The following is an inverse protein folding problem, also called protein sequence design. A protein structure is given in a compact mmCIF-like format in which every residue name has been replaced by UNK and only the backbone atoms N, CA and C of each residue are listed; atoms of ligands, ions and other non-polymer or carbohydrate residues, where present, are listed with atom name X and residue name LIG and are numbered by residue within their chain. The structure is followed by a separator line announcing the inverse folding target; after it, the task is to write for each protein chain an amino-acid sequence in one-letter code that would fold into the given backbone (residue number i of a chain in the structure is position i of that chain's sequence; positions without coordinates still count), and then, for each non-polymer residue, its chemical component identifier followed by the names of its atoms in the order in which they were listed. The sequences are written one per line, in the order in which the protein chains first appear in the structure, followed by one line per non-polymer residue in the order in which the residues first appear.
data_IF_318678914547
#
_entry.id   IF_318678914547
#
_cell.length_a   1.000
_cell.length_b   1.000
_cell.length_c   1.000
_cell.angle_alpha   90.00
_cell.angle_beta   90.00
_cell.angle_gamma   90.00
#
_symmetry.space_group_name_H-M   'P 1'
#
loop_
_entity.id
_entity.type
_entity.pdbx_description
1 polymer ?
#
# COMPACT_ATOMS: atom_id res chain seq x y z
N UNK A 1 -13.22 22.62 -12.06
CA UNK A 1 -12.52 21.05 -12.81
C UNK A 1 -11.42 20.59 -11.85
N UNK A 2 -11.79 19.81 -10.97
CA UNK A 2 -11.17 19.28 -9.93
C UNK A 2 -10.17 17.85 -10.21
N UNK A 3 -8.99 17.83 -9.32
CA UNK A 3 -8.43 16.46 -9.54
C UNK A 3 -9.39 15.36 -9.00
N UNK A 4 -9.32 14.33 -9.91
CA UNK A 4 -9.92 13.22 -9.76
C UNK A 4 -9.71 12.27 -8.38
N UNK A 5 -10.63 12.08 -7.39
CA UNK A 5 -9.78 11.75 -6.25
C UNK A 5 -9.23 10.25 -6.59
N UNK A 6 -8.21 10.04 -5.67
CA UNK A 6 -7.28 8.81 -5.98
C UNK A 6 -8.02 7.63 -5.31
N UNK A 7 -7.90 6.55 -6.16
CA UNK A 7 -8.30 5.00 -5.40
C UNK A 7 -8.03 4.98 -4.10
N UNK A 8 -8.66 4.14 -3.56
CA UNK A 8 -8.19 3.83 -2.08
C UNK A 8 -7.58 2.75 -2.32
N UNK A 9 -6.25 2.41 -1.60
CA UNK A 9 -4.98 1.54 -1.10
C UNK A 9 -5.50 0.11 -0.86
N UNK A 10 -7.24 -0.06 -0.52
CA UNK A 10 -7.78 -1.33 -0.13
C UNK A 10 -8.48 -2.29 -1.26
N UNK A 11 -8.62 -1.85 -2.45
CA UNK A 11 -9.14 -2.52 -3.34
C UNK A 11 -8.73 -3.77 -3.64
N UNK A 12 -9.35 -4.66 -3.56
CA UNK A 12 -8.81 -5.79 -4.58
C UNK A 12 -7.54 -6.16 -5.30
N UNK A 13 -7.72 -5.29 -6.40
CA UNK A 13 -7.03 -4.78 -7.47
C UNK A 13 -5.59 -4.73 -6.65
N UNK A 14 -5.49 -3.82 -6.22
CA UNK A 14 -4.37 -2.86 -5.66
C UNK A 14 -3.40 -3.75 -4.49
N UNK A 15 -4.53 -4.72 -3.75
CA UNK A 15 -3.92 -5.97 -2.80
C UNK A 15 -3.35 -6.65 -3.83
N UNK A 16 -3.65 -7.23 -4.49
CA UNK A 16 -3.21 -8.43 -5.39
C UNK A 16 -1.84 -8.03 -6.59
N UNK A 17 -2.04 -6.76 -6.52
CA UNK A 17 -0.71 -5.89 -7.71
C UNK A 17 0.66 -6.67 -6.88
N UNK A 18 1.45 -7.18 -7.42
CA UNK A 18 2.87 -7.25 -7.43
C UNK A 18 3.53 -5.88 -6.84
N UNK A 19 4.35 -6.24 -5.74
CA UNK A 19 5.08 -5.20 -4.97
C UNK A 19 5.90 -4.19 -5.74
N UNK A 20 6.31 -4.15 -6.72
CA UNK A 20 6.92 -3.73 -8.14
C UNK A 20 5.64 -2.68 -8.43
N UNK A 21 4.82 -2.78 -8.23
CA UNK A 21 3.51 -1.98 -8.85
C UNK A 21 3.56 -0.47 -7.99
N UNK A 22 4.31 -0.58 -7.11
CA UNK A 22 3.77 0.89 -5.77
C UNK A 22 5.18 1.78 -6.53
N UNK A 23 6.61 0.58 -6.13
CA UNK A 23 7.43 1.47 -7.09
C UNK A 23 7.23 1.64 -8.19
N UNK A 24 6.74 1.61 -9.15
CA UNK A 24 6.96 1.44 -10.28
C UNK A 24 6.02 2.79 -10.16
N UNK A 25 4.93 3.08 -9.82
CA UNK A 25 3.85 4.21 -9.53
C UNK A 25 4.53 5.17 -8.99
N UNK A 26 5.22 5.01 -8.33
CA UNK A 26 6.21 6.45 -7.31
C UNK A 26 7.15 6.65 -8.18
N UNK A 27 7.62 5.81 -9.33
CA UNK A 27 8.96 5.90 -10.23
C UNK A 27 8.39 6.86 -11.03
N UNK A 28 7.43 6.44 -11.98
CA UNK A 28 7.19 6.70 -13.52
C UNK A 28 5.80 7.81 -13.35
N UNK A 29 5.59 7.96 -11.89
CA UNK A 29 4.00 8.29 -12.09
C UNK A 29 2.54 7.05 -12.57
N UNK A 30 1.70 7.48 -12.59
CA UNK A 30 0.08 6.86 -13.01
C UNK A 30 -0.84 7.50 -12.89
N UNK A 31 -1.40 7.22 -14.58
CA UNK A 31 -2.60 8.62 -14.70
C UNK A 31 -2.25 10.12 -14.55
N UNK A 32 -3.07 11.13 -13.82
CA UNK A 32 -2.82 11.85 -13.42
C UNK A 32 -1.96 12.51 -12.34
N UNK A 33 -1.19 11.11 -11.42
CA UNK A 33 -0.29 10.70 -11.14
C UNK A 33 1.13 11.68 -11.13
N UNK A 34 1.92 12.19 -11.30
CA UNK A 34 3.18 12.41 -11.33
C UNK A 34 4.05 12.25 -10.86
N UNK A 35 5.36 11.90 -11.30
CA UNK A 35 6.48 11.11 -10.93
C UNK A 35 6.95 11.61 -9.37
N UNK A 36 7.51 10.84 -8.88
CA UNK A 36 8.48 11.11 -7.36
C UNK A 36 9.41 11.30 -7.43
N UNK A 37 10.10 10.32 -8.84
CA UNK A 37 11.37 10.00 -8.94
C UNK A 37 12.81 11.01 -8.35
N UNK A 38 12.39 12.37 -9.15
CA UNK A 38 13.12 12.87 -8.54
C UNK A 38 13.05 13.91 -6.58
N UNK A 39 12.44 13.62 -6.29
CA UNK A 39 12.26 14.26 -4.61
C UNK A 39 12.69 12.81 -3.92
N UNK A 40 12.39 11.31 -4.47
CA UNK A 40 12.57 10.05 -3.49
C UNK A 40 13.69 9.80 -3.53
N UNK A 41 14.29 9.14 -2.93
CA UNK A 41 15.98 7.99 -3.39
C UNK A 41 15.12 6.80 -3.63
N UNK A 42 16.08 6.15 -4.42
CA UNK A 42 15.39 4.75 -4.87
C UNK A 42 14.81 3.61 -3.67
N UNK A 43 15.86 3.85 -2.74
CA UNK A 43 16.19 2.81 -1.65
C UNK A 43 14.32 3.18 -0.93
N UNK A 44 14.37 4.49 -0.68
CA UNK A 44 12.84 5.30 -0.08
C UNK A 44 11.93 4.47 -0.67
N UNK A 45 12.14 4.71 -2.07
CA UNK A 45 10.42 3.94 -2.80
C UNK A 45 9.76 2.67 -2.62
N UNK A 46 10.86 1.96 -2.24
CA UNK A 46 10.71 0.66 -1.80
C UNK A 46 10.33 0.61 -0.42
N UNK A 47 10.86 0.60 0.54
CA UNK A 47 10.38 1.36 1.85
C UNK A 47 8.56 2.20 1.72
N UNK A 48 8.68 2.94 1.18
CA UNK A 48 7.30 3.29 1.23
C UNK A 48 5.93 1.91 0.35
N UNK A 49 6.42 1.48 -0.52
CA UNK A 49 5.87 0.34 -1.13
C UNK A 49 6.03 -1.14 -0.44
N UNK A 50 6.79 -1.34 0.63
CA UNK A 50 6.94 -1.94 1.74
C UNK A 50 5.81 -1.68 2.88
N UNK A 51 5.87 -0.38 3.03
CA UNK A 51 4.89 0.33 4.31
C UNK A 51 3.13 0.34 3.60
N UNK A 52 3.33 0.40 2.35
CA UNK A 52 2.09 0.13 1.59
C UNK A 52 1.34 -1.20 1.76
N UNK A 53 2.34 -1.98 1.61
CA UNK A 53 1.93 -3.79 1.88
C UNK A 53 1.27 -4.14 3.49
N UNK A 54 2.37 -3.56 4.14
CA UNK A 54 1.94 -3.62 5.91
C UNK A 54 0.60 -3.14 6.05
N UNK A 55 0.71 -1.64 6.07
CA UNK A 55 -0.85 -1.30 6.04
C UNK A 55 -2.18 -1.93 5.55
N UNK A 56 -1.95 -2.82 3.92
CA UNK A 56 -2.90 -3.55 3.56
C UNK A 56 -3.38 -4.92 4.41
N UNK A 57 -2.17 -5.38 4.86
CA UNK A 57 -1.94 -6.92 5.52
C UNK A 57 -2.72 -6.76 7.45
N UNK A 58 -2.34 -5.17 7.79
CA UNK A 58 -2.84 -4.88 8.83
C UNK A 58 -4.34 -4.51 9.26
N UNK A 59 -4.83 -4.19 8.42
CA UNK A 59 -6.23 -3.55 7.75
C UNK A 59 -7.09 -5.06 7.50
N UNK A 60 -6.34 -6.03 7.28
CA UNK A 60 -6.84 -7.71 6.93
C UNK A 60 -6.77 -8.91 7.62
N UNK A 61 -5.61 -8.34 8.57
CA UNK A 61 -5.58 -8.90 9.89
C UNK A 61 -6.80 -9.59 10.82
N UNK A 62 -6.90 -11.19 9.58
CA UNK A 62 -8.21 -12.09 10.06
C UNK A 62 -8.12 -12.73 11.38
N UNK A 63 -9.09 -12.53 11.99
CA UNK A 63 -9.11 -12.84 13.54
C UNK A 63 -8.74 -14.38 13.37
N UNK A 64 -8.79 -15.13 13.47
CA UNK A 64 -8.27 -16.70 13.36
C UNK A 64 -6.36 -16.63 12.78
N UNK A 65 -5.80 -15.40 12.32
CA UNK A 65 -4.58 -15.39 11.96
C UNK A 65 -4.42 -14.66 13.10
N UNK A 66 -5.06 -13.86 14.17
CA UNK A 66 -3.83 -13.26 15.40
C UNK A 66 -3.47 -14.91 15.98
N UNK A 67 -2.45 -14.78 16.78
CA UNK A 67 -1.92 -14.97 18.34
C UNK A 67 -3.45 -15.17 19.13
N UNK A 68 -3.61 -16.59 19.49
CA UNK A 68 -4.71 -16.77 20.67
C UNK A 68 -4.23 -15.93 21.81
N UNK A 69 -3.00 -15.61 22.48
CA UNK A 69 -3.52 -14.39 23.16
C UNK A 69 -3.78 -12.85 22.55
N UNK A 70 -4.10 -12.65 21.55
CA UNK A 70 -4.11 -11.55 20.84
C UNK A 70 -6.15 -11.90 20.36
N UNK A 71 -5.91 -13.08 20.40
CA UNK A 71 -7.64 -13.37 20.27
C UNK A 71 -8.40 -13.68 21.38
N UNK A 72 -8.14 -13.74 22.46
CA UNK A 72 -8.44 -13.61 23.47
C UNK A 72 -8.73 -12.38 24.50
N UNK A 73 -8.24 -11.09 24.20
CA UNK A 73 -8.48 -9.86 24.86
C UNK A 73 -9.14 -8.97 23.67
N UNK A 74 -9.75 -9.62 22.22
CA UNK A 74 -10.83 -9.00 21.71
C UNK A 74 -12.21 -9.79 22.09
N UNK A 75 -12.29 -10.84 22.84
CA UNK A 75 -13.60 -11.34 23.41
C UNK A 75 -14.27 -10.55 24.31
#
# INVERSE_FOLDING_TARGET
SGLKQPPSLHQDRLRNAAIGYYYDVITNGFGSMFSYASRIPVNDRWAVAAYIRALQFSQEAAYDELPAEDQRQLQ
#
